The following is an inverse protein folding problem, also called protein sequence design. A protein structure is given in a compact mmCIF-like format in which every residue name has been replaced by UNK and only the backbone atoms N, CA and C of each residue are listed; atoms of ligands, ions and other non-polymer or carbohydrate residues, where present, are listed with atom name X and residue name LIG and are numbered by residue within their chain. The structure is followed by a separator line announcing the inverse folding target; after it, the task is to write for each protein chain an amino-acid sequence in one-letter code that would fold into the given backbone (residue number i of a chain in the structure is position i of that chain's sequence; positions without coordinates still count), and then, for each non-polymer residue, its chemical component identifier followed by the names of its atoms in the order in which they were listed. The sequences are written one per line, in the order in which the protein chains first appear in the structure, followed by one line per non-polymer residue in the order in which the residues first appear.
data_IF_651702533228
#
_entry.id   IF_651702533228
#
_cell.length_a   1.000
_cell.length_b   1.000
_cell.length_c   1.000
_cell.angle_alpha   90.00
_cell.angle_beta   90.00
_cell.angle_gamma   90.00
#
_symmetry.space_group_name_H-M   'P 1'
#
loop_
_entity.id
_entity.type
_entity.pdbx_description
1 polymer ?
#
# COMPACT_ATOMS: atom_id res chain seq x y z
N UNK A 1 -3.13 -16.96 -55.15
CA UNK A 1 -4.27 -16.56 -54.56
C UNK A 1 -4.45 -17.68 -53.35
N UNK A 2 -3.62 -17.64 -52.66
CA UNK A 2 -3.51 -18.47 -52.01
C UNK A 2 -3.00 -18.44 -50.14
N UNK A 3 -2.41 -17.21 -50.40
CA UNK A 3 -1.40 -16.76 -49.28
C UNK A 3 -2.05 -16.31 -47.98
N UNK A 4 -3.82 -16.00 -48.13
CA UNK A 4 -4.40 -15.55 -47.16
C UNK A 4 -5.45 -16.22 -46.67
N UNK A 5 -4.99 -17.93 -46.89
CA UNK A 5 -6.16 -18.73 -46.11
C UNK A 5 -5.07 -18.85 -44.68
N UNK A 6 -3.44 -19.16 -44.99
CA UNK A 6 -2.57 -19.63 -44.04
C UNK A 6 -2.35 -18.66 -42.66
N UNK A 7 -2.52 -17.14 -43.53
CA UNK A 7 -2.43 -16.05 -42.50
C UNK A 7 -3.70 -15.77 -41.31
N UNK A 8 -4.86 -16.45 -42.13
CA UNK A 8 -5.75 -16.03 -41.22
C UNK A 8 -5.87 -16.83 -39.28
N UNK A 9 -5.59 -18.49 -40.15
CA UNK A 9 -5.36 -19.30 -38.95
C UNK A 9 -4.62 -18.74 -38.24
N UNK A 10 -3.11 -18.11 -38.08
CA UNK A 10 -1.87 -17.80 -37.65
C UNK A 10 -2.21 -16.65 -37.05
N UNK A 11 -2.91 -15.21 -37.84
CA UNK A 11 -3.58 -14.30 -36.93
C UNK A 11 -4.44 -14.64 -36.23
N UNK A 12 -5.26 -15.69 -36.01
CA UNK A 12 -6.18 -16.14 -35.01
C UNK A 12 -5.73 -16.72 -33.61
N UNK A 13 -4.97 -17.48 -34.18
CA UNK A 13 -3.91 -18.13 -32.40
C UNK A 13 -2.74 -17.39 -32.02
N UNK A 14 -2.46 -16.09 -32.84
CA UNK A 14 -1.51 -14.96 -32.32
C UNK A 14 -2.64 -13.91 -31.36
N UNK A 15 -4.00 -13.24 -32.45
CA UNK A 15 -4.68 -12.46 -31.19
C UNK A 15 -5.29 -13.03 -30.04
N UNK A 16 -5.02 -14.91 -29.93
CA UNK A 16 -5.33 -15.43 -28.90
C UNK A 16 -4.64 -15.24 -28.04
N UNK A 17 -3.27 -15.53 -28.19
CA UNK A 17 -2.21 -15.56 -27.27
C UNK A 17 -1.83 -14.26 -26.98
N UNK A 18 -1.67 -13.49 -27.43
CA UNK A 18 -1.68 -11.45 -27.25
C UNK A 18 -2.90 -11.56 -26.59
N UNK A 19 -4.20 -11.36 -26.71
CA UNK A 19 -5.54 -11.64 -25.70
C UNK A 19 -5.31 -11.84 -24.33
N UNK A 20 -4.87 -13.09 -24.35
CA UNK A 20 -5.11 -14.03 -23.13
C UNK A 20 -3.33 -13.22 -22.38
N UNK A 21 -2.61 -12.79 -23.31
CA UNK A 21 -1.55 -12.25 -22.27
C UNK A 21 -1.80 -10.61 -21.79
N UNK A 22 -2.27 -10.05 -22.27
CA UNK A 22 -3.30 -8.72 -22.16
C UNK A 22 -4.25 -9.00 -20.81
N UNK A 23 -4.72 -9.99 -20.58
CA UNK A 23 -6.20 -10.21 -19.66
C UNK A 23 -5.11 -10.55 -18.37
N UNK A 24 -4.07 -11.51 -18.67
CA UNK A 24 -3.71 -11.66 -17.95
C UNK A 24 -2.70 -10.51 -17.04
N UNK A 25 -1.96 -9.76 -17.39
CA UNK A 25 -1.48 -8.63 -17.13
C UNK A 25 -2.29 -7.62 -17.10
N UNK A 26 -3.71 -7.36 -17.03
CA UNK A 26 -4.49 -6.27 -16.59
C UNK A 26 -4.95 -6.89 -15.32
N UNK A 27 -5.58 -8.13 -15.27
CA UNK A 27 -6.01 -9.15 -13.69
C UNK A 27 -4.72 -8.48 -12.82
N UNK A 28 -3.48 -8.85 -13.34
CA UNK A 28 -2.01 -8.65 -12.28
C UNK A 28 -2.38 -7.66 -11.91
N UNK A 29 -2.25 -6.60 -12.78
CA UNK A 29 -2.13 -4.90 -12.09
C UNK A 29 -3.30 -4.55 -11.43
N UNK A 30 -4.34 -4.97 -11.86
CA UNK A 30 -5.35 -4.44 -10.83
C UNK A 30 -5.00 -5.13 -9.40
N UNK A 31 -4.89 -6.15 -9.51
CA UNK A 31 -4.58 -6.86 -8.28
C UNK A 31 -3.44 -6.63 -7.55
N UNK A 32 -2.09 -6.20 -7.60
CA UNK A 32 -1.15 -5.92 -7.45
C UNK A 32 -1.05 -4.12 -7.09
N UNK A 33 -1.60 -3.03 -7.61
CA UNK A 33 -1.78 -1.89 -7.60
C UNK A 33 -2.98 -1.13 -7.85
N UNK A 34 -4.06 -1.55 -7.24
CA UNK A 34 -5.39 -0.69 -6.56
C UNK A 34 -5.06 0.35 -6.57
N UNK A 35 -5.46 1.44 -7.15
CA UNK A 35 -5.26 3.01 -7.34
C UNK A 35 -6.38 3.01 -5.87
N UNK A 36 -6.32 3.77 -4.97
CA UNK A 36 -7.49 3.89 -3.94
C UNK A 36 -7.68 5.11 -3.77
N UNK A 37 -8.57 5.66 -4.41
CA UNK A 37 -8.55 7.52 -4.01
C UNK A 37 -8.86 7.60 -2.16
N UNK A 38 -8.11 8.72 -2.17
CA UNK A 38 -8.24 8.81 -0.83
C UNK A 38 -9.21 9.67 -0.21
N UNK A 39 -10.24 9.16 0.74
CA UNK A 39 -10.79 10.22 1.33
C UNK A 39 -10.44 11.25 2.38
N UNK A 40 -11.06 12.23 2.52
CA UNK A 40 -10.38 14.01 2.53
C UNK A 40 -10.04 14.01 3.70
N UNK A 41 -10.15 12.87 4.50
CA UNK A 41 -9.35 12.97 6.10
C UNK A 41 -8.11 12.46 6.74
N UNK A 42 -6.85 12.30 5.22
CA UNK A 42 -5.60 11.62 5.59
C UNK A 42 -4.97 13.26 5.96
N UNK A 43 -3.24 13.36 5.81
CA UNK A 43 -2.46 14.13 6.01
C UNK A 43 -2.73 14.83 4.29
N UNK A 44 -3.18 14.09 3.25
CA UNK A 44 -3.04 14.69 1.90
C UNK A 44 -4.29 15.49 1.54
N UNK A 45 -4.06 16.72 0.69
CA UNK A 45 -5.35 17.48 0.29
C UNK A 45 -6.23 17.00 -0.54
N UNK A 46 -7.54 16.94 -0.41
CA UNK A 46 -8.71 16.52 -1.23
C UNK A 46 -8.12 16.24 -2.46
N UNK A 47 -7.95 14.95 -2.82
CA UNK A 47 -8.22 14.93 -4.51
C UNK A 47 -6.71 14.08 -4.81
N UNK A 48 -5.92 13.81 -3.62
CA UNK A 48 -4.88 13.16 -4.18
C UNK A 48 -4.45 11.41 -4.36
N UNK A 49 -4.63 11.33 -5.54
CA UNK A 49 -4.17 9.40 -5.70
C UNK A 49 -3.27 8.77 -5.80
N UNK A 50 -3.32 8.19 -4.49
CA UNK A 50 -2.44 7.19 -3.81
C UNK A 50 -2.52 5.97 -4.14
N UNK A 51 -1.16 5.20 -4.90
CA UNK A 51 -0.96 3.78 -5.76
C UNK A 51 -0.68 3.39 -4.31
N UNK A 52 -1.41 2.63 -3.82
CA UNK A 52 -1.35 1.00 -2.73
C UNK A 52 -0.60 -0.18 -3.10
N UNK A 53 0.83 -0.43 -2.92
CA UNK A 53 1.58 -1.72 -3.00
C UNK A 53 1.11 -2.58 -1.51
N UNK A 54 0.17 -3.49 -2.00
CA UNK A 54 -0.56 -4.60 -1.10
C UNK A 54 0.42 -5.63 -0.68
N UNK A 55 1.35 -6.15 -1.94
CA UNK A 55 2.29 -7.08 -1.78
C UNK A 55 4.20 -6.48 -0.54
N UNK A 56 4.12 -5.55 -0.73
CA UNK A 56 5.07 -5.04 0.43
C UNK A 56 4.67 -4.71 1.34
N UNK A 57 4.11 -5.81 2.20
CA UNK A 57 3.87 -6.12 3.64
C UNK A 57 5.06 -6.19 4.81
N UNK A 58 6.26 -6.21 4.54
CA UNK A 58 7.39 -6.08 5.04
C UNK A 58 8.14 -5.19 4.88
N UNK A 59 9.39 -4.98 5.88
CA UNK A 59 10.26 -4.01 5.54
C UNK A 59 9.85 -2.60 5.48
N UNK A 60 9.61 -2.16 6.91
CA UNK A 60 8.92 -0.55 6.52
C UNK A 60 10.05 -0.06 7.34
N UNK A 61 10.37 1.62 6.73
CA UNK A 61 11.12 2.47 6.96
C UNK A 61 10.31 4.04 7.44
N UNK A 62 11.44 4.62 8.40
CA UNK A 62 10.89 5.48 8.97
C UNK A 62 10.65 6.77 7.73
N UNK A 63 9.64 7.78 8.03
CA UNK A 63 9.38 8.46 6.48
C UNK A 63 8.54 7.87 5.68
N UNK A 64 8.46 7.00 5.63
CA UNK A 64 7.68 5.56 4.60
C UNK A 64 5.75 6.14 4.76
N UNK A 65 5.00 6.27 3.47
CA UNK A 65 3.86 6.44 3.51
C UNK A 65 3.23 5.46 3.26
N UNK A 66 2.35 4.99 4.38
CA UNK A 66 1.39 3.44 4.28
C UNK A 66 0.19 3.65 4.50
N UNK A 67 -1.18 2.65 4.03
CA UNK A 67 -2.22 3.20 4.29
C UNK A 67 -2.92 1.90 5.32
N UNK A 68 -3.49 2.42 6.25
CA UNK A 68 -3.96 1.62 7.82
C UNK A 68 -5.18 1.78 7.80
N UNK A 69 -5.89 0.82 8.39
CA UNK A 69 -7.49 0.92 9.19
C UNK A 69 -8.51 0.14 8.59
N UNK A 70 -9.24 -0.31 9.52
CA UNK A 70 -10.46 -0.87 8.81
C UNK A 70 -11.92 -0.65 8.51
N UNK A 71 -11.99 0.41 8.50
CA UNK A 71 -13.12 1.47 7.67
C UNK A 71 -13.21 2.64 8.65
N UNK A 72 -13.10 4.04 8.24
CA UNK A 72 -12.29 4.29 6.53
C UNK A 72 -10.77 3.70 6.38
N UNK A 73 -9.98 3.78 5.90
CA UNK A 73 -8.62 3.62 5.76
C UNK A 73 -8.11 5.10 5.30
N UNK A 74 -7.29 5.23 6.33
CA UNK A 74 -6.46 6.24 6.93
C UNK A 74 -5.20 6.34 5.74
N UNK A 75 -4.56 7.60 6.24
CA UNK A 75 -2.90 7.70 5.63
C UNK A 75 -2.61 8.20 6.63
N UNK A 76 -0.97 7.34 6.66
CA UNK A 76 -0.29 8.43 7.51
C UNK A 76 1.51 7.67 7.56
N UNK A 77 2.18 8.81 7.81
CA UNK A 77 3.51 8.77 7.38
C UNK A 77 4.10 7.89 8.72
N UNK A 78 4.89 6.62 8.54
CA UNK A 78 5.37 5.95 10.09
C UNK A 78 6.84 7.44 10.05
N UNK A 79 6.55 7.39 11.82
CA UNK A 79 7.80 8.08 12.35
C UNK A 79 8.85 7.30 12.91
N UNK A 80 8.32 6.43 12.92
CA UNK A 80 9.12 5.76 14.14
C UNK A 80 8.98 4.18 14.10
N UNK A 81 9.50 3.14 14.09
CA UNK A 81 9.21 1.49 14.28
C UNK A 81 9.58 0.64 15.45
N UNK A 82 8.93 -0.12 15.61
CA UNK A 82 9.24 -0.60 16.84
C UNK A 82 10.66 -1.21 17.30
N UNK A 83 10.75 -0.63 18.77
CA UNK A 83 12.14 -0.72 19.37
C UNK A 83 13.02 0.74 19.09
N UNK A 84 12.04 1.30 18.65
CA UNK A 84 12.96 2.65 18.30
C UNK A 84 12.61 3.53 19.76
N UNK A 85 13.40 4.30 20.14
CA UNK A 85 13.33 5.74 21.13
C UNK A 85 12.91 6.91 21.20
N UNK A 86 11.97 7.36 21.12
CA UNK A 86 11.03 8.59 20.95
C UNK A 86 11.60 9.76 22.01
N UNK A 87 11.85 10.61 22.22
CA UNK A 87 12.30 11.86 22.98
C UNK A 87 10.90 12.95 22.74
N UNK A 88 10.31 12.91 24.14
CA UNK A 88 9.01 13.68 23.98
C UNK A 88 9.54 14.80 25.23
N UNK A 89 9.42 15.75 25.06
CA UNK A 89 10.11 16.51 25.67
C UNK A 89 11.20 16.36 26.69
N UNK A 90 11.39 16.38 27.60
CA UNK A 90 12.57 15.48 28.97
C UNK A 90 12.30 14.03 28.72
N UNK A 91 11.59 12.82 28.25
CA UNK A 91 11.16 12.14 28.61
C UNK A 91 11.87 10.99 27.92
N UNK A 92 11.88 9.68 27.73
CA UNK A 92 12.26 8.81 26.71
C UNK A 92 11.82 7.81 26.83
N UNK A 93 10.73 7.13 25.67
CA UNK A 93 9.61 6.75 25.37
C UNK A 93 10.50 5.64 24.33
N UNK A 94 10.28 4.19 24.80
CA UNK A 94 10.63 3.12 23.57
C UNK A 94 9.36 2.67 22.92
N UNK A 95 9.12 2.50 21.62
CA UNK A 95 8.00 1.90 21.07
C UNK A 95 8.14 0.09 21.63
N UNK A 96 7.26 -0.60 21.68
CA UNK A 96 6.93 -1.77 21.97
C UNK A 96 7.25 -2.56 20.75
N UNK A 97 8.07 -3.51 20.94
CA UNK A 97 8.64 -4.17 19.53
C UNK A 97 7.32 -5.60 19.81
N UNK A 98 6.58 -5.48 20.61
CA UNK A 98 6.04 -6.88 20.65
C UNK A 98 4.44 -5.88 21.46
N UNK A 99 3.37 -6.66 20.84
CA UNK A 99 2.06 -6.44 21.21
C UNK A 99 1.04 -6.50 22.62
N UNK A 100 1.50 -7.62 22.84
CA UNK A 100 1.20 -8.38 24.52
C UNK A 100 1.58 -9.33 24.37
N UNK A 101 2.36 -9.86 26.06
CA UNK A 101 2.82 -11.55 26.03
C UNK A 101 1.04 -12.24 26.38
N UNK A 102 -0.12 -12.15 26.18
CA UNK A 102 -1.25 -12.76 25.84
C UNK A 102 -1.65 -13.36 24.67
N UNK A 103 -1.01 -12.71 23.75
CA UNK A 103 -1.04 -12.71 22.45
C UNK A 103 -0.12 -13.69 21.26
N UNK A 104 -0.52 -14.60 20.99
CA UNK A 104 -0.55 -15.86 20.21
C UNK A 104 0.63 -15.47 18.97
N UNK A 105 0.53 -14.04 18.93
CA UNK A 105 1.08 -13.63 16.94
C UNK A 105 2.40 -12.99 17.08
N UNK A 106 3.13 -13.97 16.31
CA UNK A 106 4.71 -14.12 15.72
C UNK A 106 4.96 -12.32 15.41
N UNK A 107 3.82 -12.10 14.54
CA UNK A 107 4.18 -10.57 14.13
C UNK A 107 3.42 -9.39 14.08
N UNK A 108 3.26 -9.21 15.72
CA UNK A 108 2.71 -8.05 16.66
C UNK A 108 3.21 -6.93 16.62
N UNK A 109 3.82 -6.03 15.75
CA UNK A 109 4.56 -5.31 16.22
C UNK A 109 4.14 -3.71 15.44
N UNK A 110 4.06 -2.65 16.99
CA UNK A 110 3.54 -1.41 16.81
C UNK A 110 4.81 -0.47 15.69
N UNK A 111 3.81 0.53 15.36
CA UNK A 111 4.35 1.19 14.57
C UNK A 111 3.85 2.89 15.07
N UNK A 112 5.06 3.82 15.05
CA UNK A 112 3.96 4.89 15.40
C UNK A 112 4.20 5.83 14.27
N UNK A 113 2.85 6.51 13.89
CA UNK A 113 2.56 6.87 12.55
C UNK A 113 1.89 8.32 12.82
N UNK A 114 2.16 9.48 11.89
CA UNK A 114 1.58 10.91 11.73
C UNK A 114 0.60 10.55 10.97
N UNK A 115 -0.39 11.19 11.63
CA UNK A 115 -1.91 11.44 10.52
C UNK A 115 -1.97 12.57 10.80
N UNK A 116 -3.16 13.37 9.78
CA UNK A 116 -3.16 14.97 9.51
C UNK A 116 -3.71 15.26 10.62
N UNK A 117 -4.77 14.75 11.99
CA UNK A 117 -4.81 14.95 12.74
C UNK A 117 -4.05 14.27 14.04
N UNK A 118 -2.81 14.10 14.05
CA UNK A 118 -1.54 14.18 14.71
C UNK A 118 -0.90 13.49 14.85
N UNK A 119 -0.50 12.20 16.02
CA UNK A 119 0.65 11.01 15.96
C UNK A 119 -0.64 9.42 16.39
N UNK A 120 -0.58 8.63 15.94
CA UNK A 120 -1.19 7.28 16.36
C UNK A 120 -0.10 6.22 16.28
N UNK A 121 -0.35 5.29 17.28
CA UNK A 121 -0.22 3.96 17.60
C UNK A 121 -0.63 3.11 16.36
N UNK A 122 -0.44 2.29 15.31
CA UNK A 122 -1.13 0.97 14.77
C UNK A 122 0.37 -0.46 15.22
N UNK A 123 -0.76 -0.94 14.98
CA UNK A 123 -0.40 -2.50 14.60
C UNK A 123 0.22 -3.00 13.33
N UNK A 124 0.96 -3.69 13.27
CA UNK A 124 1.61 -4.12 11.55
C UNK A 124 0.22 -4.88 10.71
N UNK A 125 -0.62 -5.20 11.63
CA UNK A 125 -1.32 -5.89 10.78
C UNK A 125 -2.94 -5.24 10.53
N UNK A 126 -2.64 -4.15 11.22
CA UNK A 126 -3.51 -2.89 10.54
C UNK A 126 -2.98 -2.23 9.20
N UNK A 127 -2.41 -2.52 8.59
CA UNK A 127 -1.36 -1.96 7.90
C UNK A 127 -1.59 -2.79 6.69
N UNK A 128 -1.94 -1.72 5.34
CA UNK A 128 -2.91 -3.13 4.19
C UNK A 128 -1.55 -2.69 3.37
N UNK A 129 -0.80 -1.82 3.21
CA UNK A 129 0.45 -1.66 2.40
C UNK A 129 0.74 -0.57 2.41
N UNK A 130 2.57 -0.25 1.38
CA UNK A 130 2.90 0.47 1.29
C UNK A 130 1.93 1.85 -0.11
N UNK A 131 1.68 2.93 0.17
CA UNK A 131 1.47 4.10 -0.17
C UNK A 131 2.70 4.91 -0.80
N UNK A 132 2.49 4.92 -2.28
CA UNK A 132 3.19 6.15 -3.19
C UNK A 132 2.54 6.98 -3.50
N UNK A 133 2.53 8.13 -3.26
CA UNK A 133 2.26 9.13 -4.17
C UNK A 133 1.98 9.24 -5.67
N UNK A 134 1.15 9.10 -6.48
CA UNK A 134 0.97 9.28 -7.97
C UNK A 134 1.13 10.88 -8.51
N UNK A 135 0.25 11.56 -8.17
CA UNK A 135 0.08 13.24 -8.46
C UNK A 135 -0.71 13.86 -8.38
N UNK A 136 -0.70 15.39 -8.06
CA UNK A 136 -1.55 16.21 -7.59
C UNK A 136 -2.35 16.21 -8.53
N UNK A 137 -3.58 16.08 -8.65
CA UNK A 137 -4.70 16.93 -9.67
C UNK A 137 -4.84 18.26 -9.26
N UNK A 138 -4.50 19.56 -9.81
CA UNK A 138 -5.54 20.67 -9.68
C UNK A 138 -6.85 20.75 -10.25
N UNK A 139 -7.73 20.59 -8.89
CA UNK A 139 -9.18 20.44 -9.08
C UNK A 139 -9.91 21.68 -9.03
#
# INVERSE_FOLDING_TARGET
MQRDFFNMQQLRAWCFSIGVGLVLSLLVRAFVFPIYQVPAHALLKQGDCVVVNKLARKDFQRGQLIVFGKTPNEIGRIKALPGDTLRIRQQRYVIPSTCCKRCLCTDCHTFLVQTGNGYRLIQQHQIIGKAYWLYHLPF
#
